data_IF_764107555991
#
_entry.id   IF_764107555991
#
_cell.length_a   1.000
_cell.length_b   1.000
_cell.length_c   1.000
_cell.angle_alpha   90.00
_cell.angle_beta   90.00
_cell.angle_gamma   90.00
#
_symmetry.space_group_name_H-M   'P 1'
#
loop_
_entity.id
_entity.type
_entity.pdbx_description
1 polymer ?
#
# COMPACT_ATOMS: atom_id res chain seq x y z
N UNK A 1 10.03 27.19 -9.77
CA UNK A 1 9.37 26.04 -9.12
C UNK A 1 10.64 25.22 -8.59
N UNK A 2 11.18 24.89 -7.53
CA UNK A 2 12.63 23.82 -7.00
C UNK A 2 12.57 22.63 -7.61
N UNK A 3 13.27 22.59 -8.29
CA UNK A 3 13.52 20.97 -9.10
C UNK A 3 13.70 20.01 -7.48
N UNK A 4 12.86 18.73 -7.38
CA UNK A 4 13.08 18.04 -6.26
C UNK A 4 14.60 17.18 -6.86
N UNK A 5 15.40 16.74 -6.09
CA UNK A 5 16.78 15.97 -6.32
C UNK A 5 16.14 14.97 -6.06
N UNK A 6 16.56 13.77 -7.02
CA UNK A 6 15.84 12.62 -7.37
C UNK A 6 16.88 12.00 -6.34
N UNK A 7 16.53 11.25 -5.39
CA UNK A 7 17.52 10.20 -4.18
C UNK A 7 17.32 8.75 -5.35
N UNK A 8 18.97 8.64 -5.67
CA UNK A 8 19.34 7.28 -6.70
C UNK A 8 20.02 6.44 -5.87
N UNK A 9 18.96 5.16 -5.25
CA UNK A 9 20.21 4.48 -4.31
C UNK A 9 20.83 3.40 -5.74
N UNK A 10 22.04 3.34 -5.78
CA UNK A 10 22.53 2.48 -6.21
C UNK A 10 23.55 1.73 -5.81
N UNK A 11 23.40 0.09 -6.37
CA UNK A 11 24.72 -1.10 -5.51
C UNK A 11 24.20 -1.20 -4.33
N UNK A 12 23.29 -0.99 -3.50
CA UNK A 12 23.21 -1.35 -1.90
C UNK A 12 22.38 -2.40 -2.04
N UNK A 13 23.24 -3.75 -2.16
CA UNK A 13 22.79 -5.30 -2.13
C UNK A 13 22.17 -5.68 -0.63
N UNK A 14 22.76 -4.77 1.00
CA UNK A 14 22.48 -5.06 1.74
C UNK A 14 21.34 -4.40 2.47
N UNK A 15 20.81 -3.59 1.83
CA UNK A 15 19.20 -2.73 2.06
C UNK A 15 18.20 -3.76 2.03
N UNK A 16 17.70 -4.29 2.68
CA UNK A 16 16.71 -5.54 3.38
C UNK A 16 15.63 -4.87 3.56
N UNK A 17 15.74 -3.55 4.59
CA UNK A 17 14.09 -2.99 4.09
C UNK A 17 14.49 -1.25 4.01
N UNK A 18 13.39 -1.31 3.13
CA UNK A 18 13.18 0.35 2.70
C UNK A 18 11.67 0.87 3.30
N UNK A 19 11.73 1.67 4.03
CA UNK A 19 10.58 2.74 4.34
C UNK A 19 10.52 4.14 3.39
N UNK A 20 9.40 3.57 2.28
CA UNK A 20 9.69 5.10 2.01
C UNK A 20 7.71 5.80 2.16
N UNK A 21 8.06 6.78 3.11
CA UNK A 21 6.82 7.73 4.03
C UNK A 21 7.09 9.04 3.38
N UNK A 22 6.38 9.73 2.84
CA UNK A 22 6.54 11.63 2.66
C UNK A 22 5.24 11.96 2.27
N UNK A 23 5.01 13.36 2.31
CA UNK A 23 3.78 13.86 1.84
C UNK A 23 4.27 14.76 0.59
N UNK A 24 3.63 14.15 -0.41
CA UNK A 24 3.97 14.70 -1.71
C UNK A 24 3.02 15.33 -2.35
N UNK A 25 3.08 16.69 -2.71
CA UNK A 25 1.93 16.99 -4.07
C UNK A 25 1.81 16.67 -4.95
N UNK A 26 2.68 16.03 -5.35
CA UNK A 26 2.79 14.95 -6.79
C UNK A 26 2.64 13.27 -6.22
N UNK A 27 0.94 12.82 -6.60
CA UNK A 27 0.66 11.61 -7.01
C UNK A 27 1.50 10.55 -7.34
N UNK A 28 2.43 11.05 -7.78
CA UNK A 28 3.03 10.23 -8.74
C UNK A 28 4.24 10.13 -8.24
N UNK A 29 4.69 10.68 -7.26
CA UNK A 29 6.12 10.23 -6.08
C UNK A 29 6.42 8.92 -5.75
N UNK A 30 5.25 8.33 -4.72
CA UNK A 30 5.37 7.40 -4.46
C UNK A 30 5.77 6.26 -5.27
N UNK A 31 5.03 6.43 -6.70
CA UNK A 31 5.28 5.51 -7.77
C UNK A 31 6.42 5.49 -8.52
N UNK A 32 6.92 6.35 -8.84
CA UNK A 32 8.34 7.61 -9.39
C UNK A 32 9.10 6.70 -8.60
N UNK A 33 9.20 7.23 -7.42
CA UNK A 33 10.40 6.74 -6.23
C UNK A 33 10.44 5.16 -6.13
N UNK A 34 9.08 4.68 -6.23
CA UNK A 34 9.15 3.03 -6.00
C UNK A 34 10.12 2.43 -7.14
N UNK A 35 9.36 2.93 -8.14
CA UNK A 35 9.85 2.42 -9.60
C UNK A 35 11.13 2.33 -9.40
N UNK A 36 11.77 3.46 -9.58
CA UNK A 36 12.76 3.93 -9.54
C UNK A 36 13.73 3.41 -8.41
N UNK A 37 13.79 2.87 -7.06
CA UNK A 37 14.27 2.47 -6.24
C UNK A 37 14.04 1.21 -6.17
N UNK A 38 13.12 0.77 -6.11
CA UNK A 38 12.84 -0.78 -6.48
C UNK A 38 13.82 -1.27 -7.62
N UNK A 39 13.76 -1.01 -8.83
CA UNK A 39 14.57 -1.50 -9.78
C UNK A 39 16.12 -1.45 -9.56
N UNK A 40 16.80 -0.44 -8.52
CA UNK A 40 18.48 -0.82 -8.27
C UNK A 40 18.38 -1.91 -7.11
N UNK A 41 17.24 -2.38 -5.89
CA UNK A 41 17.62 -2.90 -4.95
C UNK A 41 16.78 -4.32 -4.85
N UNK A 42 15.65 -4.35 -5.70
CA UNK A 42 15.17 -5.49 -6.26
C UNK A 42 15.46 -6.89 -5.50
N UNK A 43 16.35 -7.36 -5.65
CA UNK A 43 16.35 -9.07 -6.03
C UNK A 43 17.20 -9.60 -4.63
N UNK A 44 17.19 -8.35 -3.39
CA UNK A 44 17.34 -8.87 -1.74
C UNK A 44 16.48 -8.19 -0.89
N UNK A 45 15.53 -7.47 -1.58
CA UNK A 45 14.65 -6.85 -0.64
C UNK A 45 13.76 -7.23 0.10
N UNK A 46 13.55 -7.58 1.56
CA UNK A 46 12.40 -8.26 2.21
C UNK A 46 11.04 -7.74 2.76
N UNK A 47 11.56 -6.23 3.28
CA UNK A 47 10.87 -5.68 3.81
C UNK A 47 10.21 -4.68 3.07
N UNK A 48 9.32 -4.00 3.09
CA UNK A 48 8.86 -2.78 2.11
C UNK A 48 7.53 -2.32 2.85
N UNK A 49 8.01 -0.75 3.00
CA UNK A 49 6.99 0.03 3.69
C UNK A 49 6.52 1.00 2.31
N UNK A 50 5.42 1.44 2.30
CA UNK A 50 5.03 2.34 1.10
C UNK A 50 4.33 2.96 1.70
N UNK A 51 4.06 4.65 1.86
CA UNK A 51 3.09 5.67 2.17
C UNK A 51 2.48 6.02 0.56
N UNK A 52 1.05 6.19 0.72
CA UNK A 52 0.43 7.08 -0.40
C UNK A 52 0.31 6.46 -1.79
N UNK A 53 0.10 5.57 -2.09
CA UNK A 53 -0.28 5.12 -2.98
C UNK A 53 -1.73 5.76 -3.99
N UNK A 54 -2.23 7.00 -3.49
CA UNK A 54 -3.09 6.73 -4.19
C UNK A 54 -3.68 7.99 -5.27
N UNK A 55 -4.36 7.47 -6.42
CA UNK A 55 -4.17 8.24 -6.99
C UNK A 55 -5.50 9.10 -7.31
N UNK A 56 -5.18 10.67 -7.20
CA UNK A 56 -6.13 11.67 -6.97
C UNK A 56 -7.94 11.42 -7.93
N UNK A 57 -7.36 11.11 -9.10
CA UNK A 57 -8.26 11.16 -10.36
C UNK A 57 -9.50 9.99 -10.18
N UNK A 58 -10.66 10.75 -10.40
CA UNK A 58 -11.98 10.19 -10.95
C UNK A 58 -11.98 9.26 -12.25
N UNK A 59 -10.65 8.98 -13.15
CA UNK A 59 -10.18 8.73 -14.19
C UNK A 59 -9.82 7.12 -13.91
N UNK A 60 -10.76 6.73 -15.14
CA UNK A 60 -10.97 4.84 -15.01
C UNK A 60 -9.43 4.44 -15.17
N UNK A 61 -8.87 5.30 -15.79
CA UNK A 61 -7.74 4.54 -16.06
C UNK A 61 -6.11 4.49 -15.23
N UNK A 62 -6.29 3.75 -14.68
CA UNK A 62 -6.11 2.85 -13.35
C UNK A 62 -4.26 2.38 -14.37
N UNK A 63 -3.41 3.29 -14.14
CA UNK A 63 -2.40 2.19 -15.06
C UNK A 63 -1.67 0.98 -14.11
N UNK A 64 -2.37 0.42 -14.41
CA UNK A 64 -1.28 -1.31 -13.30
C UNK A 64 0.00 -0.49 -13.51
N UNK A 65 0.68 -0.47 -11.81
CA UNK A 65 1.88 -0.23 -12.46
C UNK A 65 2.78 -1.38 -12.47
N UNK A 66 3.55 -1.31 -13.65
CA UNK A 66 4.38 -2.68 -14.28
C UNK A 66 5.73 -2.81 -13.05
N UNK A 67 5.49 -2.90 -12.23
CA UNK A 67 6.40 -3.51 -10.80
C UNK A 67 7.23 -4.70 -11.44
N UNK A 68 8.74 -4.19 -11.62
CA UNK A 68 9.42 -5.58 -11.38
C UNK A 68 9.17 -6.46 -10.18
N UNK A 69 9.98 -7.86 -10.67
CA UNK A 69 9.18 -8.91 -9.89
C UNK A 69 9.98 -8.71 -8.30
N UNK A 70 9.10 -8.83 -7.02
CA UNK A 70 9.83 -8.55 -6.16
C UNK A 70 9.93 -9.36 -5.12
N UNK A 71 10.55 -10.46 -5.83
CA UNK A 71 10.63 -12.24 -5.42
C UNK A 71 11.37 -11.96 -4.16
N UNK A 72 12.32 -11.72 -3.45
CA UNK A 72 12.80 -11.57 -1.75
C UNK A 72 11.82 -10.97 -0.78
N UNK A 73 10.85 -10.02 -1.77
CA UNK A 73 9.93 -9.36 -0.55
C UNK A 73 9.17 -10.72 0.40
N UNK A 74 9.01 -10.27 1.42
CA UNK A 74 8.35 -11.58 2.45
C UNK A 74 7.15 -10.00 3.07
N UNK A 75 7.86 -9.32 3.49
CA UNK A 75 6.45 -8.34 4.24
C UNK A 75 6.47 -6.60 3.21
N UNK A 76 4.79 -6.88 3.31
CA UNK A 76 4.44 -5.23 2.31
C UNK A 76 3.29 -4.61 3.30
N UNK A 77 4.20 -3.64 3.62
CA UNK A 77 3.00 -2.58 4.33
C UNK A 77 2.92 -1.53 3.61
N UNK A 78 1.36 -0.98 3.28
CA UNK A 78 0.67 0.03 2.87
C UNK A 78 0.15 0.85 3.78
N UNK A 79 0.66 2.39 3.80
CA UNK A 79 -0.60 3.02 4.84
C UNK A 79 -0.78 4.20 3.93
N UNK A 80 -2.21 4.22 3.60
CA UNK A 80 -3.50 4.78 2.91
C UNK A 80 -4.33 5.44 3.48
N UNK A 81 -4.79 7.03 2.85
CA UNK A 81 -5.57 7.43 3.62
C UNK A 81 -7.06 6.93 2.75
N UNK A 82 -7.95 6.91 3.99
CA UNK A 82 -9.06 6.24 3.44
C UNK A 82 -10.32 7.69 3.49
N UNK A 83 -9.90 8.13 2.02
CA UNK A 83 -10.90 9.20 1.32
C UNK A 83 -12.12 8.53 0.74
N UNK A 84 -13.31 9.19 0.50
CA UNK A 84 -14.23 8.92 -0.37
C UNK A 84 -14.00 8.02 -1.58
N UNK A 85 -13.14 8.25 -2.23
CA UNK A 85 -13.23 7.77 -4.08
C UNK A 85 -12.08 7.42 -4.07
N UNK A 86 -10.81 6.60 -2.99
CA UNK A 86 -9.68 6.22 -3.49
C UNK A 86 -9.86 5.12 -3.25
N UNK A 87 -9.45 4.08 -4.54
CA UNK A 87 -9.59 2.71 -4.40
C UNK A 87 -8.61 1.95 -4.33
N UNK A 88 -8.52 0.52 -4.03
CA UNK A 88 -7.64 -0.61 -3.43
C UNK A 88 -6.94 -0.93 -4.38
N UNK A 89 -6.92 -0.68 -5.65
CA UNK A 89 -6.24 -1.51 -6.72
C UNK A 89 -4.74 -1.03 -6.88
N UNK A 90 -4.19 0.01 -6.56
CA UNK A 90 -2.87 -0.15 -6.06
C UNK A 90 -2.23 -1.46 -5.02
N UNK A 91 -2.82 -1.57 -4.21
CA UNK A 91 -2.45 -2.83 -3.53
C UNK A 91 -2.47 -3.97 -4.19
N UNK A 92 -3.62 -4.57 -4.96
CA UNK A 92 -3.35 -5.66 -5.84
C UNK A 92 -2.19 -5.63 -7.16
N UNK A 93 -1.64 -4.81 -7.12
CA UNK A 93 -0.53 -4.78 -8.24
C UNK A 93 0.78 -4.88 -7.80
N UNK A 94 0.92 -4.51 -6.11
CA UNK A 94 2.06 -5.15 -5.73
C UNK A 94 2.18 -5.82 -5.33
N UNK A 95 1.01 -6.66 -4.98
CA UNK A 95 1.10 -8.38 -3.78
C UNK A 95 1.33 -8.92 -5.54
N UNK A 96 0.63 -8.62 -6.66
CA UNK A 96 0.89 -9.58 -7.71
C UNK A 96 2.77 -9.64 -8.10
N UNK A 97 3.41 -8.50 -7.68
CA UNK A 97 4.73 -8.28 -8.13
C UNK A 97 5.58 -9.15 -6.59
N UNK A 98 4.93 -9.66 -5.79
CA UNK A 98 5.31 -9.84 -4.58
C UNK A 98 5.52 -11.62 -4.25
N UNK A 99 5.42 -12.54 -5.16
CA UNK A 99 5.19 -14.04 -5.51
C UNK A 99 5.67 -14.95 -3.81
N UNK A 100 6.85 -14.09 -3.24
CA UNK A 100 7.00 -14.59 -2.01
C UNK A 100 6.59 -14.06 -0.84
N UNK A 101 5.69 -13.17 -0.75
CA UNK A 101 4.95 -12.14 0.24
C UNK A 101 4.45 -13.09 1.42
N UNK A 102 5.06 -13.18 2.38
CA UNK A 102 4.62 -14.25 3.93
C UNK A 102 3.44 -13.18 4.82
N UNK A 103 3.69 -11.76 4.67
CA UNK A 103 3.16 -10.75 5.57
C UNK A 103 2.66 -9.46 4.70
N UNK A 104 1.16 -9.42 4.74
CA UNK A 104 1.00 -8.11 3.95
C UNK A 104 0.25 -7.11 4.93
N UNK A 105 0.21 -5.90 5.13
CA UNK A 105 -0.62 -4.91 6.53
C UNK A 105 -0.91 -3.49 5.74
N UNK A 106 -2.01 -3.45 5.63
CA UNK A 106 -2.90 -2.32 5.40
C UNK A 106 -3.14 -1.42 6.50
N UNK A 107 -2.71 -0.42 6.44
CA UNK A 107 -2.76 0.64 7.28
C UNK A 107 -3.89 1.93 6.85
N UNK A 108 -4.85 1.49 7.46
CA UNK A 108 -6.10 3.23 6.78
C UNK A 108 -6.18 3.93 8.06
N UNK A 109 -5.58 5.38 7.64
CA UNK A 109 -5.82 6.61 8.04
C UNK A 109 -7.40 7.56 7.65
N UNK A 110 -7.83 7.90 8.77
CA UNK A 110 -8.89 8.24 7.91
C UNK A 110 -8.95 10.28 8.25
N UNK A 111 -9.01 10.65 7.43
CA UNK A 111 -8.86 12.64 7.03
C UNK A 111 -9.72 13.50 7.07
N UNK A 112 -10.54 12.85 6.89
CA UNK A 112 -12.20 13.15 7.74
C UNK A 112 -13.47 12.73 6.97
N UNK A 113 -14.73 13.36 7.43
CA UNK A 113 -16.09 13.03 7.08
C UNK A 113 -16.38 11.59 6.71
N UNK A 114 -16.45 10.74 7.96
CA UNK A 114 -17.08 9.39 7.22
C UNK A 114 -18.55 9.60 6.81
N UNK A 115 -18.05 9.18 5.22
CA UNK A 115 -19.52 8.77 4.27
C UNK A 115 -18.67 7.40 3.64
N UNK A 116 -19.70 6.73 3.93
CA UNK A 116 -19.68 5.08 3.52
C UNK A 116 -19.86 5.47 1.85
N UNK A 117 -18.52 5.13 1.46
CA UNK A 117 -18.90 5.12 -0.10
C UNK A 117 -19.12 3.62 -0.62
N UNK A 118 -20.24 3.31 -1.84
CA UNK A 118 -20.83 2.03 -2.38
C UNK A 118 -19.39 2.06 -3.73
N UNK A 119 -18.80 2.54 -3.17
CA UNK A 119 -17.06 2.38 -4.88
C UNK A 119 -17.06 0.77 -4.50
N UNK A 120 -17.08 -0.10 -5.78
CA UNK A 120 -16.35 -0.76 -5.94
C UNK A 120 -14.61 -1.41 -5.80
N UNK A 121 -14.41 -2.53 -5.23
CA UNK A 121 -13.28 -3.23 -5.44
C UNK A 121 -12.83 -3.42 -6.41
N UNK A 122 -12.09 -3.08 -7.52
CA UNK A 122 -11.41 -3.85 -8.64
C UNK A 122 -10.43 -4.32 -8.32
N UNK A 123 -10.67 -5.65 -8.80
CA UNK A 123 -9.36 -6.92 -8.29
C UNK A 123 -8.62 -6.50 -9.86
N UNK A 124 -7.19 -7.05 -9.21
CA UNK A 124 -6.50 -6.96 -10.68
C UNK A 124 -6.57 -8.90 -10.52
N UNK A 125 -6.15 -8.90 -11.93
CA UNK A 125 -6.51 -10.77 -12.24
C UNK A 125 -5.77 -11.51 -11.14
N UNK A 126 -6.83 -12.14 -10.65
CA UNK A 126 -6.04 -13.12 -9.01
C UNK A 126 -4.91 -14.04 -9.74
N UNK A 127 -4.16 -13.86 -8.93
CA UNK A 127 -3.10 -14.65 -8.87
C UNK A 127 -2.74 -15.51 -7.47
N UNK A 128 -2.43 -17.03 -7.79
CA UNK A 128 -2.36 -17.81 -6.31
C UNK A 128 -1.10 -17.55 -5.64
N UNK A 129 -1.27 -17.25 -4.01
CA UNK A 129 -0.34 -16.64 -3.81
C UNK A 129 -0.13 -17.61 -2.61
N UNK A 130 0.94 -18.19 -3.06
CA UNK A 130 1.40 -20.02 -1.79
C UNK A 130 2.12 -19.07 -0.76
N UNK A 131 2.45 -17.75 -0.62
CA UNK A 131 3.43 -18.01 0.49
C UNK A 131 2.44 -17.07 1.60
N UNK A 132 1.49 -16.18 1.25
CA UNK A 132 0.81 -15.41 2.57
C UNK A 132 0.08 -15.79 3.70
N UNK A 133 0.64 -15.84 4.28
CA UNK A 133 0.46 -16.49 5.82
C UNK A 133 -0.57 -14.95 6.70
N UNK A 134 0.10 -14.18 6.86
CA UNK A 134 -0.72 -13.04 7.25
C UNK A 134 -1.28 -11.60 6.57
N UNK A 135 -2.76 -11.23 6.88
CA UNK A 135 -3.12 -10.36 6.46
C UNK A 135 -3.19 -9.18 7.62
N UNK A 136 -3.25 -8.62 7.96
CA UNK A 136 -3.45 -6.95 8.83
C UNK A 136 -4.10 -5.98 7.86
N UNK A 137 -5.05 -5.50 8.30
CA UNK A 137 -5.77 -4.19 8.33
C UNK A 137 -6.18 -3.59 9.53
N UNK A 138 -5.75 -2.41 9.59
CA UNK A 138 -5.79 -1.79 10.75
C UNK A 138 -6.12 -0.37 10.39
N UNK A 139 -6.89 0.59 11.32
CA UNK A 139 -8.04 1.88 10.68
C UNK A 139 -9.68 1.07 10.44
N UNK A 140 -9.93 -0.12 10.69
CA UNK A 140 -10.31 -1.03 9.81
C UNK A 140 -11.83 -0.56 9.99
N UNK A 141 -13.44 -0.15 9.37
CA UNK A 141 -14.07 0.58 9.19
C UNK A 141 -15.25 -0.60 8.86
N UNK A 142 -15.25 -1.25 8.19
CA UNK A 142 -16.84 -2.18 7.62
C UNK A 142 -16.76 -1.35 6.24
N UNK A 143 -15.81 -0.60 5.12
CA UNK A 143 -16.03 -0.38 4.27
C UNK A 143 -16.32 -1.53 3.25
N UNK A 144 -17.66 -1.45 2.17
CA UNK A 144 -17.68 -2.49 0.86
C UNK A 144 -16.04 -2.62 0.28
N UNK A 145 -15.30 -2.00 -0.04
CA UNK A 145 -13.55 -2.33 -0.48
C UNK A 145 -13.05 -2.79 0.72
N UNK A 146 -12.79 -2.68 1.89
CA UNK A 146 -12.55 -3.39 2.98
C UNK A 146 -12.81 -4.77 3.04
N UNK A 147 -14.10 -4.87 2.79
CA UNK A 147 -14.57 -6.54 2.72
C UNK A 147 -14.49 -6.97 1.72
N UNK A 148 -14.59 -6.73 0.44
CA UNK A 148 -13.93 -6.91 -0.79
C UNK A 148 -12.27 -7.24 -0.83
N UNK A 149 -11.64 -6.34 -0.25
CA UNK A 149 -10.09 -6.43 -0.31
C UNK A 149 -10.23 -7.89 0.78
N UNK A 150 -10.76 -8.14 1.58
CA UNK A 150 -10.73 -9.99 2.50
C UNK A 150 -10.75 -10.80 2.19
N UNK A 151 -12.17 -10.46 1.44
CA UNK A 151 -12.80 -11.81 0.43
C UNK A 151 -11.98 -11.98 -0.38
N UNK A 152 -11.00 -10.85 -1.58
CA UNK A 152 -9.92 -11.18 -2.67
C UNK A 152 -8.75 -12.25 -1.43
N UNK A 153 -8.11 -11.49 -0.60
CA UNK A 153 -7.58 -12.19 -0.08
C UNK A 153 -7.49 -13.99 0.29
N UNK A 154 -8.75 -14.26 0.84
CA UNK A 154 -9.84 -15.40 1.23
C UNK A 154 -9.74 -16.07 -0.28
N UNK A 155 -9.68 -15.21 -1.53
CA UNK A 155 -9.83 -16.34 -2.56
C UNK A 155 -8.12 -16.81 -3.16
N UNK A 156 -7.33 -15.87 -2.99
CA UNK A 156 -6.16 -15.92 -3.28
C UNK A 156 -4.60 -16.30 -2.63
N UNK A 157 -4.83 -16.18 -1.37
CA UNK A 157 -3.79 -16.32 -0.37
C UNK A 157 -4.26 -18.22 -0.02
N UNK A 158 -2.94 -19.31 -0.51
CA UNK A 158 -3.26 -20.51 -0.27
C UNK A 158 -2.24 -20.75 1.22
N UNK A 159 -1.94 -20.64 1.62
CA UNK A 159 -1.24 -20.57 2.81
C UNK A 159 -1.36 -19.41 3.23
N UNK A 160 -2.74 -19.04 4.04
CA UNK A 160 -3.65 -17.72 4.73
C UNK A 160 -3.71 -18.34 5.84
N UNK A 161 -2.89 -18.37 6.73
CA UNK A 161 -2.98 -18.80 8.34
C UNK A 161 -3.81 -17.47 9.51
N UNK A 162 -4.04 -16.70 8.95
CA UNK A 162 -3.99 -15.27 9.76
C UNK A 162 -4.84 -14.21 8.80
N UNK A 163 -6.32 -13.65 9.24
CA UNK A 163 -6.45 -12.29 8.94
C UNK A 163 -6.73 -11.28 10.25
N UNK A 164 -6.17 -10.47 10.34
CA UNK A 164 -5.97 -9.41 11.70
C UNK A 164 -6.94 -8.09 10.86
N UNK A 165 -8.28 -7.93 11.81
CA UNK A 165 -9.05 -6.47 11.67
C UNK A 165 -8.48 -6.42 12.60
N UNK A 166 -8.08 -4.66 12.58
CA UNK A 166 -7.77 -3.51 13.99
C UNK A 166 -8.60 -3.00 13.71
N UNK A 167 -10.03 -2.20 14.34
CA UNK A 167 -10.40 -0.86 14.33
C UNK A 167 -9.45 0.10 14.86
N UNK A 168 -8.63 0.05 15.21
CA UNK A 168 -7.81 1.26 15.85
C UNK A 168 -6.71 1.54 14.71
N UNK A 169 -6.93 3.71 14.38
CA UNK A 169 -5.61 3.89 13.40
C UNK A 169 -4.37 3.98 14.28
N UNK A 170 -3.45 2.98 13.71
CA UNK A 170 -2.28 3.56 13.70
C UNK A 170 -1.86 4.88 14.02
N UNK A 171 -1.89 5.68 14.44
CA UNK A 171 -1.42 6.92 13.97
C UNK A 171 0.34 7.08 14.17
N UNK A 172 0.24 7.39 12.23
CA UNK A 172 2.00 7.56 12.05
C UNK A 172 1.52 9.28 11.90
N UNK A 173 2.45 9.93 12.78
CA UNK A 173 2.93 11.51 12.81
C UNK A 173 1.92 12.23 11.53
N UNK A 174 0.67 12.58 12.31
CA UNK A 174 0.24 13.84 12.14
C UNK A 174 -0.52 14.36 13.57
N UNK A 175 0.24 15.42 14.01
CA UNK A 175 -0.07 16.94 14.24
C UNK A 175 -1.57 16.52 15.22
N UNK A 176 -0.85 16.17 15.87
CA UNK A 176 -1.15 17.25 17.76
C UNK A 176 -1.14 18.85 18.00
N UNK A 177 -1.65 19.29 16.90
CA UNK A 177 -2.01 20.49 16.72
C UNK A 177 -3.30 20.78 15.25
N UNK A 178 -4.44 21.18 15.46
CA UNK A 178 -5.10 22.16 16.33
C UNK A 178 -6.29 22.46 16.62
N UNK A 179 -5.77 21.70 17.90
CA UNK A 179 -7.40 22.57 19.45
C UNK A 179 -6.38 22.83 19.99
N UNK A 180 -6.21 24.02 19.85
CA UNK A 180 -5.42 24.91 20.76
C UNK A 180 -6.21 26.09 20.54
N UNK A 181 -7.54 25.89 21.80
CA UNK A 181 -8.12 27.57 21.79
C UNK A 181 -8.13 28.63 21.04
N UNK A 182 -9.17 28.99 20.57
CA UNK A 182 -9.71 30.42 20.75
C UNK A 182 -11.15 30.60 20.56
#
# INVERSE_FOLDING_TARGET
>A
MAQAERLVLKDVPMLLDVNITGWSRSYNFVRDVAVSWLSSCLSKLEVLTLFDLSSPSDQPHEQILELPQLSSLKQLTLLVYASKDRGLIGCTSLIKASPNLEKFVLKLQLYSDIKRSNREFKKAKNYPHQHLKVVKISGYYGRKSEVELINYFLEIAIALENIIVDPHEELTYRSRSMHEEN
#
